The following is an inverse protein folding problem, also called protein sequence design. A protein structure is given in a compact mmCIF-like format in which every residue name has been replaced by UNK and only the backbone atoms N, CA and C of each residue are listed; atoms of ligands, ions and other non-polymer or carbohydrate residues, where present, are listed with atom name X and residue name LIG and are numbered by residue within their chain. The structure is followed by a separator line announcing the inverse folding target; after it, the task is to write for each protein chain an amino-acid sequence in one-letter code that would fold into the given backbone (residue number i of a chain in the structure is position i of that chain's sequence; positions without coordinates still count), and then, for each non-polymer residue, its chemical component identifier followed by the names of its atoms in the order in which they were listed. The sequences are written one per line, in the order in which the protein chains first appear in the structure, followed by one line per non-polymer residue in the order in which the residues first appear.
data_IF_618561843569
#
_entry.id   IF_618561843569
#
_cell.length_a   1.000
_cell.length_b   1.000
_cell.length_c   1.000
_cell.angle_alpha   90.00
_cell.angle_beta   90.00
_cell.angle_gamma   90.00
#
_symmetry.space_group_name_H-M   'P 1'
#
loop_
_entity.id
_entity.type
_entity.pdbx_description
1 polymer ?
#
# COMPACT_ATOMS: atom_id res chain seq x y z
N UNK A 1 8.28 -8.31 9.63
CA UNK A 1 7.59 -7.52 8.74
C UNK A 1 6.19 -7.99 8.71
N UNK A 2 5.31 -7.28 8.39
CA UNK A 2 4.41 -8.10 8.25
C UNK A 2 4.28 -8.68 6.67
N UNK A 3 3.32 -9.78 6.59
CA UNK A 3 2.88 -11.05 5.54
C UNK A 3 2.29 -10.27 4.69
N UNK A 4 2.91 -9.84 3.02
CA UNK A 4 2.52 -9.03 1.86
C UNK A 4 1.90 -10.26 1.20
N UNK A 5 1.05 -9.79 0.77
CA UNK A 5 0.32 -11.23 -0.67
C UNK A 5 0.00 -10.53 -1.67
N UNK A 6 0.11 -11.87 -3.03
CA UNK A 6 -0.33 -11.39 -3.99
C UNK A 6 1.17 -11.76 -4.85
N UNK A 7 1.66 -11.47 -6.24
CA UNK A 7 2.42 -11.67 -7.09
C UNK A 7 3.76 -10.59 -6.87
N UNK A 8 4.11 -10.97 -6.01
CA UNK A 8 5.38 -9.97 -5.09
C UNK A 8 6.29 -10.59 -6.01
N UNK A 9 7.84 -9.35 -6.45
CA UNK A 9 8.58 -9.67 -6.87
C UNK A 9 9.97 -9.61 -6.37
N UNK A 10 9.84 -9.36 -5.59
CA UNK A 10 11.22 -9.07 -4.60
C UNK A 10 10.76 -8.81 -3.05
N UNK A 11 11.46 -8.73 -1.53
CA UNK A 11 11.28 -8.13 -0.25
C UNK A 11 10.56 -6.86 -0.21
N UNK A 12 10.98 -5.97 -1.17
CA UNK A 12 10.56 -4.34 -0.81
C UNK A 12 9.29 -4.38 -1.13
N UNK A 13 8.20 -4.93 -1.88
CA UNK A 13 6.84 -5.26 -1.74
C UNK A 13 6.37 -4.63 -3.24
N UNK A 14 7.74 -5.12 -4.36
CA UNK A 14 7.54 -4.91 -5.42
C UNK A 14 6.47 -6.19 -6.40
N UNK A 15 5.83 -5.81 -7.08
CA UNK A 15 5.00 -6.86 -7.68
C UNK A 15 4.67 -6.92 -9.42
N UNK A 16 4.52 -8.54 -10.12
CA UNK A 16 4.38 -8.05 -11.72
C UNK A 16 3.90 -7.04 -12.23
N UNK A 17 2.83 -6.38 -11.80
CA UNK A 17 1.55 -5.26 -12.71
C UNK A 17 2.75 -3.85 -12.32
N UNK A 18 3.67 -3.67 -10.86
CA UNK A 18 4.32 -2.36 -10.91
C UNK A 18 5.33 -2.78 -9.87
N UNK A 19 6.78 -2.33 -10.27
CA UNK A 19 8.09 -2.74 -9.90
C UNK A 19 9.16 -1.71 -10.08
N UNK A 20 8.68 -0.56 -10.47
CA UNK A 20 9.51 0.86 -10.54
C UNK A 20 10.58 0.32 -9.10
N UNK A 21 11.64 1.21 -8.62
CA UNK A 21 12.48 1.43 -7.57
C UNK A 21 11.43 2.13 -6.93
N UNK A 22 10.54 3.16 -6.56
CA UNK A 22 9.69 3.73 -6.34
C UNK A 22 8.47 2.92 -5.36
N UNK A 23 7.70 1.89 -6.44
CA UNK A 23 6.74 1.06 -6.06
C UNK A 23 7.12 -0.01 -4.46
N UNK A 24 7.63 0.48 -3.93
CA UNK A 24 8.47 0.54 -2.59
C UNK A 24 6.87 0.33 -1.62
N UNK A 25 5.84 0.55 -1.55
CA UNK A 25 4.54 -0.07 -0.69
C UNK A 25 3.64 -0.91 -0.74
N UNK A 26 3.44 -1.22 0.72
CA UNK A 26 1.91 -2.21 0.18
C UNK A 26 0.83 -1.28 1.22
N UNK A 27 -0.04 -1.59 0.62
CA UNK A 27 -1.91 -1.41 1.25
C UNK A 27 -1.98 -2.11 2.11
N UNK A 28 -2.71 -2.14 3.03
CA UNK A 28 -3.62 -2.49 4.27
C UNK A 28 -4.91 -2.47 3.20
N UNK A 29 -5.71 -3.69 2.65
CA UNK A 29 -6.85 -3.40 2.85
C UNK A 29 -7.64 -3.47 3.64
N UNK A 30 -8.80 -2.77 3.53
CA UNK A 30 -9.93 -2.66 4.63
C UNK A 30 -10.67 -4.25 5.03
N UNK A 31 -11.23 -4.19 3.53
CA UNK A 31 -12.10 -5.57 3.29
C UNK A 31 -11.49 -6.51 4.53
N UNK A 32 -9.71 -7.17 4.61
CA UNK A 32 -9.33 -8.49 4.92
C UNK A 32 -8.36 -8.20 5.73
N UNK A 33 -7.75 -7.12 5.95
CA UNK A 33 -6.45 -6.74 6.85
C UNK A 33 -5.36 -6.97 6.33
N UNK A 34 -5.43 -7.38 5.17
CA UNK A 34 -3.60 -7.97 4.48
C UNK A 34 -3.30 -6.71 3.54
N UNK A 35 -2.13 -7.00 4.06
CA UNK A 35 -1.17 -6.18 2.51
C UNK A 35 -1.03 -6.49 1.52
N UNK A 36 -1.28 -5.52 0.63
CA UNK A 36 -0.96 -6.21 -0.98
C UNK A 36 0.16 -5.23 -1.95
N UNK A 37 0.69 -4.97 -2.40
CA UNK A 37 1.32 -3.98 -3.62
C UNK A 37 0.49 -2.95 -4.13
N UNK A 38 -0.72 -3.57 -4.53
CA UNK A 38 -1.65 -2.94 -5.63
C UNK A 38 -2.95 -3.68 -5.46
N UNK A 39 -3.76 -2.52 -6.14
CA UNK A 39 -5.19 -3.41 -5.71
C UNK A 39 -5.22 -4.54 -7.03
N UNK A 40 -4.38 -4.98 -8.19
CA UNK A 40 -4.54 -5.68 -8.77
C UNK A 40 -4.38 -7.05 -8.40
N UNK A 41 -2.99 -7.28 -7.27
CA UNK A 41 -2.94 -8.42 -6.60
C UNK A 41 -3.65 -8.77 -5.56
N UNK A 42 -4.62 -7.87 -4.88
CA UNK A 42 -5.74 -7.95 -4.08
C UNK A 42 -6.72 -9.12 -4.96
N UNK A 43 -7.27 -8.15 -6.16
CA UNK A 43 -8.41 -8.98 -6.73
C UNK A 43 -8.25 -9.86 -7.14
N UNK A 44 -6.86 -10.43 -7.81
CA UNK A 44 -6.18 -11.52 -8.63
C UNK A 44 -6.18 -12.34 -7.09
N UNK A 45 -6.26 -12.34 -6.09
CA UNK A 45 -5.63 -13.05 -4.48
C UNK A 45 -6.86 -13.56 -3.57
N UNK A 46 -8.26 -12.78 -3.88
CA UNK A 46 -9.66 -12.20 -3.24
C UNK A 46 -10.46 -12.74 -4.03
N UNK A 47 -11.82 -13.23 -3.35
CA UNK A 47 -12.92 -13.66 -3.71
C UNK A 47 -14.28 -12.33 -3.44
N UNK A 48 -13.39 -11.26 -2.86
CA UNK A 48 -14.19 -10.39 -2.35
C UNK A 48 -14.05 -9.24 -3.10
N UNK A 49 -14.91 -8.09 -3.25
CA UNK A 49 -14.46 -7.05 -3.39
C UNK A 49 -14.04 -5.99 -2.51
N UNK A 50 -12.63 -5.07 -3.14
CA UNK A 50 -12.08 -4.21 -2.08
C UNK A 50 -13.32 -3.43 -1.08
N UNK A 51 -12.76 -3.16 0.31
CA UNK A 51 -13.52 -2.17 0.55
C UNK A 51 -12.58 -0.98 0.56
N UNK A 52 -12.81 0.58 1.22
CA UNK A 52 -12.06 1.80 0.98
C UNK A 52 -12.15 2.33 2.52
N UNK A 53 -11.20 2.70 2.38
CA UNK A 53 -10.99 3.20 4.50
C UNK A 53 -11.82 5.05 3.89
N UNK A 54 -12.47 5.64 4.81
CA UNK A 54 -13.08 6.35 4.99
C UNK A 54 -12.28 7.49 5.32
N UNK A 55 -12.43 8.70 5.26
CA UNK A 55 -11.71 9.77 5.76
C UNK A 55 -10.97 10.03 7.96
N UNK A 56 -12.38 9.40 8.07
CA UNK A 56 -12.28 9.31 9.60
C UNK A 56 -11.78 8.36 9.71
N UNK A 57 -10.98 7.72 8.96
CA UNK A 57 -10.46 6.08 9.20
C UNK A 57 -8.53 6.66 8.55
N UNK A 58 -8.36 7.49 8.52
CA UNK A 58 -7.16 7.46 7.90
C UNK A 58 -5.78 8.05 8.81
N UNK A 59 -6.38 7.62 10.38
CA UNK A 59 -5.26 7.69 10.95
C UNK A 59 -4.78 5.90 11.19
N UNK A 60 -5.41 5.09 10.69
CA UNK A 60 -5.02 3.62 10.61
C UNK A 60 -3.87 3.51 9.72
N UNK A 61 -2.65 2.42 10.61
CA UNK A 61 -1.50 2.40 10.15
C UNK A 61 -2.19 0.77 8.87
N UNK A 62 -2.11 1.56 7.61
CA UNK A 62 -2.53 1.06 6.81
C UNK A 62 -1.36 0.71 5.44
N UNK A 63 -0.33 1.42 5.52
CA UNK A 63 0.68 1.53 4.64
C UNK A 63 2.37 0.84 5.11
N UNK A 64 2.72 -0.15 4.69
CA UNK A 64 3.86 -0.64 4.81
C UNK A 64 5.24 -0.21 3.83
N UNK A 65 5.65 0.55 4.51
CA UNK A 65 7.20 0.71 3.87
C UNK A 65 7.90 -1.09 2.78
N UNK A 66 8.13 -1.04 2.58
CA UNK A 66 8.76 -2.18 2.02
C UNK A 66 10.31 -2.33 2.08
N UNK A 67 10.71 -1.26 1.97
CA UNK A 67 12.36 -0.82 2.44
C UNK A 67 12.86 -1.39 3.70
N UNK A 68 12.30 -0.70 4.91
CA UNK A 68 12.49 -0.66 6.18
C UNK A 68 11.58 -1.15 7.16
N UNK A 69 10.00 -1.93 6.69
CA UNK A 69 9.21 -2.58 7.42
C UNK A 69 8.20 -1.70 8.08
N UNK A 70 8.39 0.00 7.91
CA UNK A 70 7.67 0.90 8.69
C UNK A 70 6.16 0.83 8.29
N UNK A 71 5.33 0.52 9.00
CA UNK A 71 4.04 1.02 9.06
C UNK A 71 3.35 2.15 9.01
N UNK A 72 2.86 2.98 8.90
CA UNK A 72 2.92 4.45 8.86
C UNK A 72 0.86 4.25 8.41
N UNK A 73 0.28 5.72 9.08
CA UNK A 73 -1.20 5.86 8.86
C UNK A 73 -1.35 6.24 6.98
N UNK A 74 -2.90 6.22 6.66
CA UNK A 74 -3.10 6.91 5.55
C UNK A 74 -3.13 8.07 5.84
N UNK A 75 -3.19 8.87 6.47
CA UNK A 75 -3.30 10.36 6.17
C UNK A 75 -1.45 10.57 6.20
N UNK A 76 -0.70 10.17 7.12
CA UNK A 76 0.92 9.90 7.37
C UNK A 76 1.47 10.10 5.67
N UNK A 77 1.15 8.92 4.72
CA UNK A 77 1.62 8.25 3.16
C UNK A 77 0.66 9.80 2.01
N UNK A 78 -0.54 10.28 2.62
CA UNK A 78 -1.07 11.19 1.95
C UNK A 78 -0.37 12.64 1.53
N UNK A 79 0.50 12.89 2.79
CA UNK A 79 0.83 14.02 3.33
C UNK A 79 3.02 13.99 2.94
N UNK A 80 3.11 13.26 2.76
CA UNK A 80 4.54 12.45 2.42
C UNK A 80 5.23 11.88 1.15
N UNK A 81 6.19 12.15 0.71
CA UNK A 81 6.85 11.60 -0.82
C UNK A 81 7.29 10.40 -0.84
N UNK A 82 8.27 10.62 0.56
CA UNK A 82 8.95 9.34 1.23
C UNK A 82 8.67 8.87 2.35
N UNK A 83 9.27 7.69 2.64
CA UNK A 83 9.48 6.94 4.18
C UNK A 83 10.11 8.09 4.98
N UNK A 84 9.07 8.31 6.29
CA UNK A 84 9.38 9.02 7.57
C UNK A 84 10.67 8.58 8.30
N UNK A 85 10.74 7.24 8.27
CA UNK A 85 11.97 6.07 8.98
C UNK A 85 12.73 6.01 8.12
N UNK A 86 12.77 5.81 6.81
CA UNK A 86 13.99 5.42 6.19
C UNK A 86 14.54 6.33 5.00
N UNK A 87 13.54 7.41 4.60
CA UNK A 87 13.79 8.62 3.19
C UNK A 87 13.62 7.62 2.01
N UNK A 88 13.32 6.41 1.92
CA UNK A 88 13.04 5.70 0.67
C UNK A 88 11.61 6.31 -0.39
N UNK A 89 11.88 6.84 -1.15
CA UNK A 89 11.19 7.99 -2.09
C UNK A 89 9.78 6.86 -2.66
N UNK A 90 8.51 7.23 -2.31
CA UNK A 90 7.32 6.61 -3.20
C UNK A 90 6.85 7.08 -4.18
N UNK A 91 6.76 6.19 -4.94
CA UNK A 91 5.81 6.42 -6.59
C UNK A 91 4.59 7.84 -6.47
N UNK A 92 4.89 8.79 -6.76
CA UNK A 92 3.94 10.04 -6.71
C UNK A 92 2.43 9.78 -7.34
N UNK A 93 2.91 8.75 -8.43
CA UNK A 93 1.79 8.28 -9.77
C UNK A 93 0.67 6.85 -8.92
N UNK A 94 1.37 6.52 -7.47
CA UNK A 94 0.19 5.95 -6.93
C UNK A 94 -1.19 6.58 -6.61
N UNK A 95 -0.87 8.46 -6.66
CA UNK A 95 -2.36 8.70 -6.40
C UNK A 95 -3.47 8.85 -7.20
N UNK A 96 -2.86 8.21 -8.56
CA UNK A 96 -4.02 7.97 -9.69
C UNK A 96 -5.06 6.78 -9.08
N UNK A 97 -4.27 6.32 -8.26
CA UNK A 97 -5.11 4.66 -7.76
C UNK A 97 -5.86 5.05 -6.13
N UNK A 98 -5.47 5.82 -5.87
CA UNK A 98 -6.10 6.29 -4.16
C UNK A 98 -8.05 5.72 -4.18
N UNK A 99 -8.54 6.13 -4.93
CA UNK A 99 -10.03 5.93 -5.23
C UNK A 99 -10.55 4.40 -5.26
N UNK A 100 -9.00 3.84 -5.66
CA UNK A 100 -9.11 1.72 -5.00
C UNK A 100 -8.98 1.93 -3.61
N UNK A 101 -8.44 2.23 -2.76
CA UNK A 101 -8.32 2.03 -1.36
C UNK A 101 -8.59 3.45 -0.25
N UNK A 102 -9.22 4.51 -1.05
CA UNK A 102 -9.45 5.47 -0.16
C UNK A 102 -11.08 6.31 -0.91
N UNK A 103 -11.79 6.71 0.56
CA UNK A 103 -12.69 7.58 0.05
C UNK A 103 -12.10 8.46 -0.15
N UNK A 104 -12.24 9.04 -0.81
CA UNK A 104 -12.00 10.95 -1.08
C UNK A 104 -12.59 11.43 -1.98
#
# INVERSE_FOLDING_TARGET
MPKVYGATVDQETRCTHYNTPFDVIAIKFKCCHKYYPCFKCHNESEKHRPKRWHSDEFDERAILCGVCGYEMSIETYMMTESCPKCEAHFNNRCKFHYHHYFEI
#
